data_IF_237360857393
#
_entry.id   IF_237360857393
#
_cell.length_a   1.000
_cell.length_b   1.000
_cell.length_c   1.000
_cell.angle_alpha   90.00
_cell.angle_beta   90.00
_cell.angle_gamma   90.00
#
_symmetry.space_group_name_H-M   'P 1'
#
loop_
_entity.id
_entity.type
_entity.pdbx_description
1 polymer ?
#
# COMPACT_ATOMS: atom_id res chain seq x y z
N UNK A 1 17.69 1.50 -10.36
CA UNK A 1 16.59 1.18 -9.63
C UNK A 1 15.34 0.34 -10.71
N UNK A 2 14.11 -0.44 -10.53
CA UNK A 2 13.79 -1.11 -11.01
C UNK A 2 12.50 -0.02 -11.60
N UNK A 3 12.00 0.76 -10.98
CA UNK A 3 11.22 1.37 -11.45
C UNK A 3 11.75 2.90 -12.11
N UNK A 4 12.86 3.46 -12.59
CA UNK A 4 13.62 3.67 -13.57
C UNK A 4 13.82 2.93 -14.50
N UNK A 5 14.02 2.11 -14.58
CA UNK A 5 14.65 0.90 -15.79
C UNK A 5 13.15 0.45 -16.70
N UNK A 6 12.06 -0.24 -15.58
CA UNK A 6 11.01 -0.50 -16.06
C UNK A 6 9.89 1.10 -17.13
N UNK A 7 9.96 1.99 -16.33
CA UNK A 7 9.33 3.19 -17.02
C UNK A 7 10.20 3.46 -18.43
N UNK A 8 11.71 3.68 -18.85
CA UNK A 8 12.57 3.42 -19.65
C UNK A 8 12.17 2.85 -20.46
N UNK A 9 11.87 1.34 -20.42
CA UNK A 9 11.44 0.44 -21.21
C UNK A 9 10.15 0.75 -22.03
N UNK A 10 9.00 1.20 -21.05
CA UNK A 10 7.28 1.67 -21.43
C UNK A 10 7.22 2.45 -21.89
N UNK A 11 8.34 3.70 -21.85
CA UNK A 11 8.07 5.23 -22.68
C UNK A 11 7.83 5.60 -21.30
N UNK A 12 8.01 5.88 -20.74
CA UNK A 12 6.76 6.58 -19.72
C UNK A 12 7.53 7.77 -18.97
N UNK A 13 7.49 8.85 -19.40
CA UNK A 13 8.49 10.09 -19.02
C UNK A 13 8.09 10.06 -17.57
N UNK A 14 9.15 9.81 -16.38
CA UNK A 14 9.15 10.07 -15.06
C UNK A 14 9.24 11.54 -14.73
N UNK A 15 10.10 11.97 -15.21
CA UNK A 15 10.26 13.70 -15.22
C UNK A 15 9.00 14.44 -15.17
N UNK A 16 8.25 13.98 -15.65
CA UNK A 16 6.58 14.60 -15.75
C UNK A 16 5.33 14.58 -14.32
N UNK A 17 6.34 13.16 -13.76
CA UNK A 17 5.65 13.10 -11.93
C UNK A 17 5.21 14.22 -10.78
N UNK A 18 4.37 14.61 -11.18
CA UNK A 18 4.36 16.13 -9.86
C UNK A 18 4.13 15.45 -8.72
N UNK A 19 3.01 14.23 -8.55
CA UNK A 19 2.83 13.77 -7.32
C UNK A 19 3.00 12.33 -7.26
N UNK A 20 3.87 12.11 -5.67
CA UNK A 20 3.60 10.45 -5.73
C UNK A 20 2.76 10.71 -4.09
N UNK A 21 2.36 9.36 -3.79
CA UNK A 21 1.62 8.82 -2.69
C UNK A 21 2.27 7.68 -2.12
N UNK A 22 3.15 7.26 -0.97
CA UNK A 22 3.80 6.21 -0.18
C UNK A 22 3.13 5.98 0.48
N UNK A 23 2.41 4.07 0.51
CA UNK A 23 1.35 3.69 1.04
C UNK A 23 1.81 3.44 2.64
N UNK A 24 3.40 3.55 2.74
CA UNK A 24 3.96 2.98 3.96
C UNK A 24 5.75 3.03 4.19
N UNK A 25 6.17 3.38 5.38
CA UNK A 25 7.75 3.41 5.61
C UNK A 25 8.33 2.45 4.97
N UNK A 26 7.93 1.49 4.68
CA UNK A 26 9.26 0.53 4.17
C UNK A 26 9.70 -0.01 3.25
N UNK A 27 11.14 -0.06 2.71
CA UNK A 27 12.13 0.21 1.90
C UNK A 27 11.77 -0.11 0.27
N UNK A 28 11.08 -1.33 0.55
CA UNK A 28 10.72 -1.70 -0.60
C UNK A 28 9.26 -1.13 -1.38
N UNK A 29 8.55 -0.34 -0.47
CA UNK A 29 7.57 1.09 -0.88
C UNK A 29 8.19 2.39 -1.05
N UNK A 30 9.33 2.43 -0.82
CA UNK A 30 10.03 4.16 -0.55
C UNK A 30 11.69 4.00 -1.51
N UNK A 31 12.33 2.74 -1.62
CA UNK A 31 13.28 2.96 -2.27
C UNK A 31 13.78 3.90 -3.64
N UNK A 32 12.49 3.69 -4.28
CA UNK A 32 12.32 4.29 -5.51
C UNK A 32 12.68 5.63 -5.63
N UNK A 33 12.03 6.34 -4.51
CA UNK A 33 12.19 7.83 -4.13
C UNK A 33 13.21 8.69 -4.26
N UNK A 34 13.85 7.88 -3.92
CA UNK A 34 15.36 8.68 -4.36
C UNK A 34 16.37 8.87 -5.19
N UNK A 35 15.27 7.63 -6.18
CA UNK A 35 15.68 7.91 -7.30
C UNK A 35 15.03 8.68 -8.19
N UNK A 36 13.74 8.74 -7.97
CA UNK A 36 12.85 9.30 -8.61
C UNK A 36 13.06 10.87 -8.68
N UNK A 37 13.84 11.35 -7.32
CA UNK A 37 13.67 12.79 -6.95
C UNK A 37 14.78 13.27 -7.62
N UNK A 38 15.87 12.17 -8.13
CA UNK A 38 17.02 12.84 -9.34
C UNK A 38 16.30 13.51 -11.25
N UNK A 39 14.93 12.27 -11.07
CA UNK A 39 14.69 12.27 -12.23
C UNK A 39 13.51 13.42 -12.63
N UNK A 40 12.53 13.60 -11.61
CA UNK A 40 11.68 14.15 -11.15
C UNK A 40 11.75 15.36 -10.53
N UNK A 41 11.51 16.84 -11.60
CA UNK A 41 11.81 17.80 -10.35
C UNK A 41 10.89 18.41 -9.55
N UNK A 42 11.32 17.91 -8.33
CA UNK A 42 10.47 18.69 -7.06
C UNK A 42 8.96 18.04 -6.71
N UNK A 43 8.57 16.65 -6.73
CA UNK A 43 7.67 16.04 -6.68
C UNK A 43 6.74 16.20 -5.35
N UNK A 44 5.98 16.38 -5.35
CA UNK A 44 5.32 16.54 -3.80
C UNK A 44 4.47 15.00 -3.23
N UNK A 45 5.24 14.78 -2.10
CA UNK A 45 5.54 13.49 -1.64
C UNK A 45 4.27 13.46 -0.82
N UNK A 46 2.65 12.77 -0.84
CA UNK A 46 1.58 12.55 0.00
C UNK A 46 2.00 11.37 0.50
N UNK A 47 1.93 11.19 2.27
CA UNK A 47 2.74 10.37 2.90
C UNK A 47 1.81 10.52 4.65
N UNK A 48 1.30 9.13 5.32
CA UNK A 48 0.95 9.44 6.90
C UNK A 48 2.66 10.51 7.63
N UNK A 49 2.02 10.81 8.69
CA UNK A 49 3.17 11.64 9.77
C UNK A 49 4.02 10.71 9.97
N UNK A 50 3.58 9.10 10.51
CA UNK A 50 4.63 8.56 11.07
C UNK A 50 5.50 7.68 10.34
N UNK A 51 5.42 7.73 8.63
CA UNK A 51 6.30 7.45 7.30
C UNK A 51 7.75 7.27 7.91
N UNK A 52 8.18 8.30 8.34
CA UNK A 52 9.64 8.42 8.94
C UNK A 52 10.09 7.45 10.17
N UNK A 53 9.37 6.93 10.86
CA UNK A 53 9.72 6.14 12.03
C UNK A 53 10.56 4.92 11.53
N UNK A 54 11.75 5.03 12.48
CA UNK A 54 12.65 3.29 12.27
C UNK A 54 11.79 1.89 12.70
N UNK A 55 11.81 1.82 11.46
CA UNK A 55 11.29 0.33 11.33
C UNK A 55 12.16 -0.87 11.28
N UNK A 56 11.86 -2.30 11.82
CA UNK A 56 12.37 -2.94 11.96
C UNK A 56 11.69 -4.20 11.71
N UNK A 57 12.26 -5.39 11.09
CA UNK A 57 11.55 -6.82 11.40
C UNK A 57 12.55 -7.49 12.57
N UNK A 58 11.79 -7.93 13.82
CA UNK A 58 12.81 -9.02 14.36
C UNK A 58 11.74 -10.39 13.76
N UNK A 59 13.17 -11.32 14.17
CA UNK A 59 12.73 -12.68 13.91
C UNK A 59 13.55 -13.13 14.90
N UNK A 60 13.26 -14.26 16.08
CA UNK A 60 14.20 -14.42 17.05
C UNK A 60 14.94 -13.23 17.68
N UNK A 61 16.30 -13.69 16.85
CA UNK A 61 17.44 -12.62 17.47
C UNK A 61 17.94 -11.87 16.01
N UNK A 62 17.64 -12.04 15.45
CA UNK A 62 17.55 -11.41 14.06
C UNK A 62 16.64 -9.73 14.30
N UNK A 63 17.40 -9.08 13.99
CA UNK A 63 16.48 -7.76 13.59
C UNK A 63 17.12 -6.87 12.20
N UNK A 64 15.90 -6.34 11.54
CA UNK A 64 16.75 -5.98 10.22
C UNK A 64 15.70 -4.69 10.17
N UNK A 65 16.73 -3.72 9.89
CA UNK A 65 16.02 -2.66 9.64
C UNK A 65 15.54 -2.11 7.96
N UNK A 66 14.09 -2.21 8.26
CA UNK A 66 12.94 -1.96 7.17
C UNK A 66 12.63 -0.36 6.95
N UNK A 67 12.97 0.55 7.42
CA UNK A 67 12.12 1.83 7.37
C UNK A 67 12.89 2.55 6.23
N UNK A 68 12.90 3.29 5.83
CA UNK A 68 12.88 4.46 4.87
C UNK A 68 14.02 5.74 4.84
N UNK A 69 14.74 6.32 4.06
CA UNK A 69 16.14 7.35 4.90
C UNK A 69 15.08 8.27 5.49
N UNK A 70 15.95 9.06 6.14
CA UNK A 70 15.66 10.65 6.66
C UNK A 70 14.65 11.64 5.62
N UNK A 71 13.56 12.53 6.46
CA UNK A 71 13.31 13.17 5.49
C UNK A 71 14.18 14.20 4.35
N UNK A 72 14.66 14.70 5.14
CA UNK A 72 15.72 15.63 4.57
C UNK A 72 16.46 15.05 3.18
N UNK A 73 17.09 13.70 3.15
CA UNK A 73 17.53 13.21 2.01
C UNK A 73 16.81 13.61 0.78
N UNK A 74 15.82 13.79 0.75
CA UNK A 74 14.11 14.21 0.08
C UNK A 74 14.08 15.28 -0.10
N UNK A 75 13.95 15.90 0.78
CA UNK A 75 13.69 17.49 0.56
C UNK A 75 15.04 18.27 -0.24
N UNK A 76 16.38 17.19 0.22
CA UNK A 76 17.61 18.29 -0.19
C UNK A 76 17.47 17.89 -1.96
N UNK A 77 17.03 17.04 -2.46
CA UNK A 77 16.61 16.36 -3.90
C UNK A 77 15.21 17.06 -4.44
N UNK A 78 14.48 18.09 -3.30
CA UNK A 78 13.43 19.15 -3.92
C UNK A 78 12.18 18.77 -3.47
N UNK A 79 12.17 16.94 -3.29
CA UNK A 79 11.03 16.85 -2.82
C UNK A 79 10.15 17.70 -1.26
N UNK A 80 8.77 17.66 -1.92
CA UNK A 80 7.76 17.98 -0.85
C UNK A 80 6.98 17.17 -0.13
N UNK A 81 7.03 16.97 1.17
CA UNK A 81 6.08 16.12 2.37
C UNK A 81 4.50 16.84 2.60
N UNK A 82 3.69 16.53 1.83
CA UNK A 82 2.01 16.50 2.29
C UNK A 82 1.98 15.51 3.61
N UNK A 83 2.35 15.84 4.64
CA UNK A 83 2.09 14.96 6.16
C UNK A 83 0.48 14.91 6.82
N UNK A 84 -0.57 13.95 6.25
CA UNK A 84 -1.70 13.56 6.68
C UNK A 84 -2.39 12.52 6.89
N UNK A 85 -2.40 12.22 8.22
CA UNK A 85 -3.16 11.11 9.06
C UNK A 85 -4.56 11.19 8.40
N UNK A 86 -5.08 12.36 8.11
CA UNK A 86 -6.41 11.94 7.33
C UNK A 86 -6.66 12.02 5.71
N UNK A 87 -7.74 11.62 5.16
CA UNK A 87 -8.10 10.93 3.54
C UNK A 87 -7.79 12.88 2.88
N UNK A 88 -6.57 12.74 1.71
CA UNK A 88 -6.63 14.06 1.15
C UNK A 88 -6.67 13.66 -0.06
N UNK A 89 -7.25 14.86 -1.08
CA UNK A 89 -7.79 14.93 -1.94
C UNK A 89 -6.65 15.18 -2.72
N UNK A 90 -5.99 14.11 -3.47
CA UNK A 90 -3.89 14.06 -4.14
C UNK A 90 -4.75 14.99 -5.41
N UNK A 91 -5.56 14.27 -6.42
CA UNK A 91 -5.97 14.73 -7.41
C UNK A 91 -7.44 14.70 -7.53
N UNK A 92 -8.32 15.25 -8.87
CA UNK A 92 -9.80 15.50 -8.66
C UNK A 92 -10.34 13.73 -8.77
N UNK A 93 -10.68 13.53 -7.60
CA UNK A 93 -11.56 11.50 -7.54
C UNK A 93 -10.23 10.72 -7.12
N UNK A 94 -9.22 11.23 -6.44
CA UNK A 94 -8.28 10.70 -6.16
C UNK A 94 -7.69 11.12 -4.93
N UNK A 95 -7.95 9.95 -3.94
CA UNK A 95 -8.13 10.56 -2.26
C UNK A 95 -6.80 9.56 -1.50
N UNK A 96 -6.32 9.70 -0.40
CA UNK A 96 -6.05 9.04 0.13
C UNK A 96 -6.73 8.24 1.16
N UNK A 97 -6.64 7.21 1.96
CA UNK A 97 -7.14 6.72 2.72
C UNK A 97 -7.19 7.38 4.07
N UNK A 98 -5.99 7.82 4.59
CA UNK A 98 -5.40 8.72 5.47
C UNK A 98 -5.24 7.24 6.63
N UNK A 99 -5.34 7.43 7.87
CA UNK A 99 -4.73 6.46 9.05
C UNK A 99 -6.05 5.04 8.75
N UNK A 100 -5.76 3.81 8.76
CA UNK A 100 -6.27 2.68 8.36
C UNK A 100 -6.98 1.87 9.85
N UNK A 101 -8.50 2.26 9.79
CA UNK A 101 -8.69 1.71 11.37
C UNK A 101 -8.79 -0.09 11.29
N UNK A 102 -8.85 -0.42 12.25
CA UNK A 102 -8.65 -2.05 12.69
C UNK A 102 -10.03 -2.50 13.20
N UNK A 103 -10.91 -3.18 12.23
CA UNK A 103 -12.32 -2.67 12.61
C UNK A 103 -12.86 -4.68 12.19
N UNK A 104 -12.11 -5.59 12.45
CA UNK A 104 -12.29 -6.77 12.19
C UNK A 104 -11.67 -7.47 13.42
N UNK A 105 -12.22 -8.35 14.17
CA UNK A 105 -11.37 -9.13 15.25
C UNK A 105 -10.34 -10.35 14.78
N UNK A 106 -9.97 -10.49 13.52
CA UNK A 106 -9.06 -11.65 12.54
C UNK A 106 -8.26 -10.84 11.81
N UNK A 107 -8.12 -9.64 11.45
CA UNK A 107 -7.25 -9.43 10.55
C UNK A 107 -6.07 -8.85 11.79
N UNK A 108 -4.66 -9.20 12.36
CA UNK A 108 -3.50 -8.61 12.71
C UNK A 108 -2.68 -8.14 11.81
N UNK A 109 -1.91 -7.12 12.72
CA UNK A 109 -0.82 -6.68 11.85
C UNK A 109 0.33 -7.92 12.00
N UNK A 110 1.75 -7.82 11.21
CA UNK A 110 2.60 -9.03 11.20
C UNK A 110 3.33 -8.54 12.88
N UNK A 111 3.11 -9.75 13.64
CA UNK A 111 3.77 -9.63 14.87
C UNK A 111 5.18 -9.42 14.95
N UNK A 112 6.32 -9.12 13.96
CA UNK A 112 7.71 -9.40 13.48
C UNK A 112 7.42 -7.69 13.43
N UNK A 113 7.10 -7.01 13.14
CA UNK A 113 6.94 -5.68 12.96
C UNK A 113 7.44 -4.94 14.31
N UNK A 114 8.28 -3.83 14.40
CA UNK A 114 8.81 -3.32 15.37
C UNK A 114 9.19 -1.87 15.51
N UNK A 115 9.23 -0.98 15.97
CA UNK A 115 9.79 0.02 15.82
C UNK A 115 10.53 0.65 17.37
N UNK A 116 11.42 1.32 16.80
CA UNK A 116 12.55 1.88 18.18
C UNK A 116 12.20 3.06 18.64
N UNK A 117 12.01 2.85 20.07
CA UNK A 117 12.07 3.94 20.58
C UNK A 117 12.99 4.68 21.99
N UNK A 118 13.75 4.98 21.42
CA UNK A 118 14.97 5.79 22.51
C UNK A 118 15.74 4.13 22.39
N UNK A 119 16.28 3.57 23.37
CA UNK A 119 16.90 2.24 23.01
C UNK A 119 16.18 0.82 22.89
N UNK A 120 14.56 0.82 23.01
CA UNK A 120 13.91 -0.01 23.20
C UNK A 120 13.50 -0.24 21.61
N UNK A 121 12.82 -1.53 21.53
CA UNK A 121 12.15 -1.96 20.41
C UNK A 121 10.57 -2.28 20.48
N UNK A 122 9.22 -1.72 20.50
CA UNK A 122 7.91 -1.64 20.80
C UNK A 122 7.25 -2.29 19.07
N UNK A 123 6.59 -3.53 19.56
CA UNK A 123 5.57 -3.66 18.42
C UNK A 123 4.86 -2.34 17.62
N UNK A 124 5.31 -2.78 16.12
CA UNK A 124 4.91 -1.70 15.21
C UNK A 124 3.68 -2.12 14.58
N UNK A 125 2.24 -1.20 15.19
CA UNK A 125 0.75 -1.32 14.67
C UNK A 125 1.03 -0.68 13.08
N UNK A 126 2.22 0.00 12.50
CA UNK A 126 2.12 0.17 11.16
C UNK A 126 1.05 1.33 10.65
N UNK A 127 0.94 2.42 12.13
CA UNK A 127 0.37 3.64 11.78
C UNK A 127 0.05 4.49 10.66
N UNK A 128 1.06 4.20 9.67
CA UNK A 128 1.46 5.16 8.24
C UNK A 128 0.95 4.32 6.85
N UNK A 129 0.25 3.00 7.48
CA UNK A 129 -0.88 2.82 6.35
C UNK A 129 -1.74 3.15 5.86
N UNK A 130 -1.28 3.55 4.46
CA UNK A 130 -2.36 4.32 3.58
C UNK A 130 -2.47 3.46 2.73
N UNK A 131 -3.60 3.99 1.90
CA UNK A 131 -4.22 3.31 0.73
C UNK A 131 -4.42 4.89 -0.41
N UNK A 132 -4.66 4.36 -1.90
CA UNK A 132 -5.49 5.36 -2.53
C UNK A 132 -6.65 4.71 -3.34
N UNK A 133 -7.95 5.62 -2.90
CA UNK A 133 -9.15 5.70 -3.37
C UNK A 133 -9.26 5.88 -4.88
N UNK A 134 -9.46 5.52 -5.77
CA UNK A 134 -9.95 6.04 -7.14
C UNK A 134 -11.68 5.79 -6.97
N UNK A 135 -11.98 7.26 -6.97
CA UNK A 135 -13.73 7.20 -6.68
C UNK A 135 -14.46 8.01 -8.47
N UNK A 136 -14.97 6.68 -9.11
CA UNK A 136 -15.21 6.42 -10.51
C UNK A 136 -16.77 6.61 -10.56
N UNK A 137 -17.52 6.02 -12.61
CA UNK A 137 -18.84 6.10 -11.98
C UNK A 137 -19.06 5.13 -11.65
N UNK A 138 -18.15 3.85 -12.03
CA UNK A 138 -18.59 2.41 -11.40
C UNK A 138 -18.53 2.22 -10.45
N UNK A 139 -17.47 2.91 -9.38
CA UNK A 139 -17.65 2.63 -7.53
C UNK A 139 -16.20 2.63 -7.44
N UNK A 140 -15.20 2.56 -6.51
CA UNK A 140 -14.40 2.88 -5.79
C UNK A 140 -13.47 1.60 -6.41
N UNK A 141 -11.93 1.90 -6.74
CA UNK A 141 -11.17 1.37 -6.64
C UNK A 141 -10.38 1.61 -5.79
N UNK A 142 -9.53 0.55 -5.10
CA UNK A 142 -9.20 1.17 -3.48
C UNK A 142 -7.97 0.56 -4.59
N UNK A 143 -6.50 1.06 -3.88
CA UNK A 143 -4.92 0.60 -4.34
C UNK A 143 -3.97 0.53 -3.41
N UNK A 144 -3.64 -0.71 -3.14
CA UNK A 144 -2.76 -0.57 -1.73
C UNK A 144 -1.51 -0.85 -1.84
N UNK A 145 -0.53 -0.86 -1.07
CA UNK A 145 0.68 -0.79 -1.00
C UNK A 145 0.92 -2.23 -0.31
N UNK A 146 1.22 -2.80 0.68
CA UNK A 146 1.03 -3.71 1.13
C UNK A 146 -0.28 -4.32 2.50
N UNK A 147 -0.98 -3.40 2.58
CA UNK A 147 -2.45 -3.44 3.53
C UNK A 147 -2.02 -4.06 4.81
N UNK A 148 -0.91 -3.97 5.24
CA UNK A 148 -0.78 -4.60 6.73
C UNK A 148 -1.50 -4.13 7.89
N UNK A 149 -2.56 -3.62 7.63
CA UNK A 149 -3.81 -2.99 8.65
C UNK A 149 -5.13 -3.95 8.25
N UNK A 150 -4.51 -4.88 7.09
CA UNK A 150 -5.86 -5.58 6.51
C UNK A 150 -6.66 -5.31 5.84
N UNK A 151 -6.89 -5.80 4.49
CA UNK A 151 -7.42 -5.46 3.43
C UNK A 151 -9.37 -5.03 3.47
N UNK A 152 -9.73 -6.07 4.25
CA UNK A 152 -11.48 -6.09 4.72
C UNK A 152 -11.62 -4.62 5.75
N UNK A 153 -10.71 -4.41 6.59
CA UNK A 153 -10.26 -2.95 7.54
C UNK A 153 -10.48 -1.96 6.40
N UNK A 154 -9.40 -2.12 5.34
CA UNK A 154 -9.52 -0.77 4.47
C UNK A 154 -10.82 -0.58 3.66
N UNK A 155 -11.06 -1.97 3.36
CA UNK A 155 -12.25 -1.83 2.22
C UNK A 155 -13.34 -1.27 2.94
N UNK A 156 -13.87 -1.62 4.30
CA UNK A 156 -14.59 -1.29 4.90
C UNK A 156 -14.73 0.03 5.39
N UNK A 157 -13.85 0.52 5.64
CA UNK A 157 -13.45 2.15 5.76
C UNK A 157 -13.67 3.05 4.53
N UNK A 158 -13.00 2.80 3.92
CA UNK A 158 -13.35 3.37 2.12
C UNK A 158 -14.86 3.56 1.83
N UNK A 159 -15.70 2.46 1.81
CA UNK A 159 -16.96 2.39 1.95
C UNK A 159 -17.96 3.00 2.62
N UNK A 160 -17.42 2.99 3.98
CA UNK A 160 -18.43 3.63 4.69
C UNK A 160 -17.60 5.51 4.59
N UNK A 161 -16.79 5.62 4.33
CA UNK A 161 -16.26 6.85 4.00
C UNK A 161 -17.18 7.45 2.80
N UNK A 162 -16.58 6.98 1.84
CA UNK A 162 -17.20 7.67 0.46
C UNK A 162 -18.78 7.45 0.83
N UNK A 163 -19.50 6.51 1.61
CA UNK A 163 -20.83 6.26 0.91
C UNK A 163 -20.86 5.26 -0.30
N UNK A 164 -20.37 4.77 -1.13
CA UNK A 164 -20.11 4.30 -2.09
C UNK A 164 -18.90 3.05 -2.09
N UNK A 165 -19.76 1.78 -2.89
CA UNK A 165 -19.02 0.05 -2.82
C UNK A 165 -17.43 0.19 -3.72
N UNK A 166 -16.97 -0.67 -2.73
CA UNK A 166 -15.56 -1.13 -3.53
C UNK A 166 -16.12 -2.11 -4.60
N UNK A 167 -15.87 -2.07 -5.93
CA UNK A 167 -15.70 -2.86 -7.13
C UNK A 167 -14.37 -3.44 -7.36
N UNK A 168 -13.46 -3.06 -6.59
CA UNK A 168 -12.41 -3.81 -6.88
C UNK A 168 -11.36 -3.01 -6.59
N UNK A 169 -9.87 -3.95 -6.51
CA UNK A 169 -8.84 -3.55 -5.88
C UNK A 169 -7.60 -3.58 -6.37
N UNK A 170 -6.39 -3.23 -6.51
CA UNK A 170 -4.75 -3.87 -6.51
C UNK A 170 -4.13 -3.59 -5.41
N UNK A 171 -3.35 -4.73 -5.09
CA UNK A 171 -1.98 -4.47 -4.00
C UNK A 171 -1.72 -5.81 -3.74
N UNK A 172 -0.68 -5.57 -2.65
CA UNK A 172 -0.23 -6.16 -1.81
C UNK A 172 -1.66 -6.57 -0.77
N UNK A 173 -1.55 -7.93 -0.46
CA UNK A 173 -2.57 -8.17 0.79
C UNK A 173 -1.88 -8.61 1.96
N UNK A 174 -0.83 -8.72 2.07
CA UNK A 174 -0.14 -9.01 2.97
C UNK A 174 -0.45 -10.38 3.80
N UNK A 175 -1.53 -11.25 3.02
CA UNK A 175 -1.96 -12.70 3.60
C UNK A 175 -0.60 -13.63 3.23
N UNK A 176 0.32 -13.73 2.60
CA UNK A 176 1.03 -14.75 2.85
C UNK A 176 1.65 -15.26 3.71
N UNK A 177 2.60 -14.35 4.39
CA UNK A 177 2.48 -14.34 6.39
C UNK A 177 2.06 -14.59 7.35
N UNK A 178 0.15 -14.22 7.01
CA UNK A 178 -0.72 -14.01 7.69
C UNK A 178 -1.06 -15.39 8.09
N UNK A 179 -1.73 -16.14 9.52
CA UNK A 179 -2.35 -17.12 9.60
C UNK A 179 -3.54 -17.34 8.85
N UNK A 180 -3.59 -18.64 9.16
CA UNK A 180 -4.73 -19.55 8.14
C UNK A 180 -6.02 -19.25 8.68
N UNK A 181 -6.21 -18.45 9.87
CA UNK A 181 -7.72 -18.18 10.13
C UNK A 181 -8.08 -16.66 9.63
N UNK A 182 -6.59 -15.83 10.12
CA UNK A 182 -6.89 -14.30 8.95
C UNK A 182 -6.92 -15.21 7.54
N UNK A 183 -6.52 -15.60 6.95
CA UNK A 183 -6.25 -16.20 5.62
C UNK A 183 -8.07 -16.61 5.09
N UNK A 184 -8.69 -17.20 5.65
CA UNK A 184 -9.67 -18.03 5.57
C UNK A 184 -10.71 -16.55 5.49
N UNK A 185 -10.59 -15.83 7.22
CA UNK A 185 -11.90 -14.75 7.42
C UNK A 185 -11.70 -13.86 5.90
N UNK A 186 -10.66 -13.69 6.07
CA UNK A 186 -10.53 -12.75 5.05
C UNK A 186 -11.24 -13.27 3.43
N UNK A 187 -10.95 -14.36 3.17
CA UNK A 187 -11.32 -14.60 1.41
C UNK A 187 -12.53 -15.17 1.89
N UNK A 188 -13.39 -15.37 2.82
CA UNK A 188 -14.99 -15.27 3.32
C UNK A 188 -15.42 -14.18 3.42
N UNK A 189 -15.04 -13.15 3.69
CA UNK A 189 -15.63 -11.59 3.68
C UNK A 189 -15.87 -11.20 2.41
N UNK A 190 -14.36 -11.45 1.39
CA UNK A 190 -14.51 -10.96 0.09
C UNK A 190 -15.27 -11.70 -1.32
N UNK A 191 -15.58 -12.81 -0.67
CA UNK A 191 -16.65 -13.42 -1.24
C UNK A 191 -17.99 -13.05 -1.17
N UNK A 192 -18.12 -11.98 -0.09
CA UNK A 192 -19.50 -12.01 0.28
C UNK A 192 -19.54 -10.34 -0.50
N UNK A 193 -18.82 -9.43 -0.60
CA UNK A 193 -17.96 -8.25 -1.98
C UNK A 193 -18.67 -8.78 -2.88
N UNK A 194 -18.81 -7.29 -3.60
CA UNK A 194 -19.40 -7.83 -5.28
C UNK A 194 -18.03 -7.13 -5.72
N UNK A 195 -17.18 -7.67 -5.63
CA UNK A 195 -16.02 -7.17 -6.02
C UNK A 195 -15.91 -7.80 -8.10
N UNK A 196 -15.14 -7.29 -8.81
CA UNK A 196 -15.39 -7.20 -10.28
C UNK A 196 -13.95 -7.49 -10.54
N UNK A 197 -12.67 -6.74 -9.48
CA UNK A 197 -11.72 -6.26 -10.06
C UNK A 197 -10.70 -6.63 -8.62
N UNK A 198 -10.26 -8.04 -8.76
CA UNK A 198 -9.02 -8.15 -7.78
C UNK A 198 -7.62 -8.60 -8.07
N UNK A 199 -7.03 -7.54 -7.83
CA UNK A 199 -5.01 -8.02 -8.35
C UNK A 199 -4.27 -7.98 -6.94
N UNK A 200 -4.23 -9.13 -6.91
CA UNK A 200 -3.18 -9.59 -5.47
C UNK A 200 -1.45 -9.44 -6.05
N UNK A 201 -1.01 -8.95 -5.17
CA UNK A 201 0.68 -8.81 -5.99
C UNK A 201 1.42 -8.75 -4.67
N UNK A 202 2.89 -8.65 -4.92
CA UNK A 202 3.95 -8.46 -3.80
C UNK A 202 3.98 -8.87 -2.92
N UNK A 203 3.50 -8.74 -1.52
CA UNK A 203 3.72 -9.47 -0.18
C UNK A 203 2.50 -10.53 -0.47
N UNK A 204 1.83 -10.60 -1.49
CA UNK A 204 0.64 -11.48 -1.47
C UNK A 204 1.46 -13.04 -1.54
N UNK A 205 2.33 -12.90 -2.07
CA UNK A 205 3.15 -14.25 -2.58
C UNK A 205 2.30 -15.43 -3.27
N UNK A 206 2.98 -16.17 -3.88
CA UNK A 206 2.59 -17.03 -5.37
C UNK A 206 1.49 -18.37 -4.51
N UNK A 207 1.69 -18.44 -3.58
CA UNK A 207 0.95 -19.50 -2.79
C UNK A 207 -0.53 -19.25 -2.60
N UNK A 208 -0.67 -17.68 -2.41
CA UNK A 208 -2.42 -16.95 -1.95
C UNK A 208 -2.78 -16.32 -3.31
N UNK A 209 -1.50 -15.79 -4.09
CA UNK A 209 -1.86 -15.69 -5.41
C UNK A 209 -2.83 -16.41 -6.08
N UNK A 210 -2.59 -18.13 -6.06
CA UNK A 210 -3.04 -18.91 -6.75
C UNK A 210 -4.36 -19.56 -5.90
N UNK A 211 -4.18 -19.14 -4.44
CA UNK A 211 -5.93 -19.69 -3.97
C UNK A 211 -6.78 -18.12 -4.07
N UNK A 212 -6.43 -16.89 -4.43
CA UNK A 212 -6.88 -15.99 -4.80
C UNK A 212 -7.64 -16.15 -6.45
N UNK A 213 -7.04 -16.45 -7.03
CA UNK A 213 -7.08 -17.65 -8.57
C UNK A 213 -8.57 -18.42 -8.44
N UNK A 214 -7.83 -19.66 -7.53
CA UNK A 214 -8.91 -20.51 -6.99
C UNK A 214 -10.02 -19.99 -6.59
N UNK A 215 -10.21 -19.31 -5.84
CA UNK A 215 -11.49 -18.74 -5.50
C UNK A 215 -12.62 -17.86 -6.24
N UNK A 216 -11.50 -16.86 -6.48
CA UNK A 216 -12.31 -15.82 -7.65
C UNK A 216 -12.17 -15.56 -9.42
N UNK A 217 -11.89 -16.61 -9.56
CA UNK A 217 -11.26 -16.69 -10.90
C UNK A 217 -11.32 -15.62 -12.18
N UNK A 218 -12.34 -15.34 -12.89
CA UNK A 218 -13.22 -14.58 -13.50
C UNK A 218 -13.33 -12.80 -12.68
N UNK A 219 -12.44 -12.99 -11.92
CA UNK A 219 -12.32 -11.40 -10.97
C UNK A 219 -11.13 -10.78 -10.98
N UNK A 220 -9.80 -11.99 -11.26
CA UNK A 220 -8.38 -11.85 -11.30
C UNK A 220 -7.79 -11.23 -12.24
N UNK A 221 -7.38 -9.91 -11.88
CA UNK A 221 -6.33 -9.29 -13.39
C UNK A 221 -5.15 -9.70 -12.88
N UNK A 222 -4.11 -9.67 -14.09
CA UNK A 222 -2.69 -10.19 -13.79
C UNK A 222 -2.33 -8.69 -14.00
N UNK A 223 -0.99 -8.18 -12.86
CA UNK A 223 -0.69 -7.48 -12.38
C UNK A 223 0.70 -7.29 -12.48
N UNK A 224 1.67 -8.15 -12.95
CA UNK A 224 3.03 -7.95 -13.34
C UNK A 224 3.76 -6.49 -13.55
N UNK A 225 4.75 -6.01 -13.36
CA UNK A 225 5.20 -5.21 -13.56
C UNK A 225 5.42 -5.24 -15.41
N UNK A 226 4.83 -4.05 -15.90
CA UNK A 226 4.27 -3.52 -17.73
C UNK A 226 2.82 -3.49 -18.06
N UNK A 227 1.90 -4.34 -16.71
CA UNK A 227 0.63 -4.26 -16.96
C UNK A 227 0.10 -2.78 -16.97
N UNK A 228 -0.83 -2.93 -18.19
CA UNK A 228 -1.86 -1.29 -17.90
C UNK A 228 -3.39 -1.92 -17.66
N UNK A 229 -3.90 -1.55 -16.78
CA UNK A 229 -4.98 -1.57 -16.37
C UNK A 229 -5.97 -1.08 -16.64
N UNK A 230 -7.11 -1.08 -17.58
CA UNK A 230 -8.28 0.18 -17.88
C UNK A 230 -9.57 -0.25 -16.79
N UNK A 231 -9.80 0.64 -15.61
CA UNK A 231 -10.98 1.11 -14.75
C UNK A 231 -12.28 1.51 -15.06
N UNK A 232 -12.69 2.29 -16.43
CA UNK A 232 -13.77 3.00 -17.09
C UNK A 232 -13.24 3.98 -18.23
#
# INVERSE_FOLDING_TARGET
DCLIHNAKVLGVDLSRIEKVVLSHGHYDHTGGLTYLCNYATSPIVYAHPEIFRKRYVKSGDNLRYIGMGKRTLYEEHGARFVLSDRSVEVIKGVYTTGFEEMTTDFEEVDKGFVYKTGTEYKKDDVPDDMSLVLDTRKGLFVIFGCAHRGIINIIRQVEKKFEKKVFGFIGGTHLGPASEIQKRRTMEELKGMNLEVIGPLHCTGASMTARFRDEFDNKIVSSNAGEVIELD
#
